data_IF_056628163864
#
_entry.id   IF_056628163864
#
_cell.length_a   1.000
_cell.length_b   1.000
_cell.length_c   1.000
_cell.angle_alpha   90.00
_cell.angle_beta   90.00
_cell.angle_gamma   90.00
#
_symmetry.space_group_name_H-M   'P 1'
#
loop_
_entity.id
_entity.type
_entity.pdbx_description
1 polymer ?
#
# COMPACT_ATOMS: atom_id res chain seq x y z
N UNK A 1 -21.69 -25.95 21.53
CA UNK A 1 -22.88 -26.28 21.00
C UNK A 1 -23.44 -27.74 20.68
N UNK A 2 -24.53 -28.16 21.04
CA UNK A 2 -24.91 -29.45 20.93
C UNK A 2 -24.96 -29.63 19.34
N UNK A 3 -24.77 -30.83 19.19
CA UNK A 3 -24.63 -31.22 18.00
C UNK A 3 -25.43 -31.14 17.04
N UNK A 4 -27.05 -31.30 17.45
CA UNK A 4 -28.23 -30.95 17.35
C UNK A 4 -28.45 -29.43 16.31
N UNK A 5 -27.48 -28.62 17.02
CA UNK A 5 -27.91 -26.92 16.72
C UNK A 5 -26.82 -26.91 15.36
N UNK A 6 -26.03 -27.87 15.60
CA UNK A 6 -24.42 -27.80 14.50
C UNK A 6 -25.55 -28.03 13.00
N UNK A 7 -26.51 -28.84 13.19
CA UNK A 7 -26.84 -29.42 11.99
C UNK A 7 -27.99 -28.54 11.36
N UNK A 8 -28.99 -27.98 12.30
CA UNK A 8 -30.01 -27.05 12.50
C UNK A 8 -29.59 -26.32 11.33
N UNK A 9 -28.09 -25.53 11.64
CA UNK A 9 -27.65 -24.41 11.26
C UNK A 9 -26.92 -24.51 9.62
N UNK A 10 -26.36 -26.04 9.68
CA UNK A 10 -26.01 -26.44 8.15
C UNK A 10 -26.94 -26.74 7.29
N UNK A 11 -28.17 -27.09 8.09
CA UNK A 11 -29.19 -27.11 6.76
C UNK A 11 -30.18 -25.65 6.49
N UNK A 12 -29.48 -24.85 7.10
CA UNK A 12 -30.14 -23.54 6.76
C UNK A 12 -29.13 -22.53 5.51
N UNK A 13 -28.15 -22.81 5.36
CA UNK A 13 -27.57 -22.64 4.08
C UNK A 13 -27.53 -23.49 2.76
N UNK A 14 -28.03 -24.45 2.86
CA UNK A 14 -27.80 -25.43 2.09
C UNK A 14 -29.45 -25.51 1.90
N UNK A 15 -29.83 -25.81 0.07
CA UNK A 15 -31.47 -25.76 -0.01
C UNK A 15 -31.56 -27.11 0.10
N UNK A 16 -33.14 -27.33 0.72
CA UNK A 16 -33.28 -28.95 1.04
C UNK A 16 -33.45 -29.89 -0.18
N UNK A 17 -32.79 -29.36 -1.32
CA UNK A 17 -33.24 -29.85 -2.94
C UNK A 17 -32.28 -30.00 -3.50
N UNK A 18 -30.84 -29.88 -2.64
CA UNK A 18 -30.05 -29.81 -3.56
C UNK A 18 -29.63 -31.31 -3.80
N UNK A 19 -30.82 -32.44 -3.87
CA UNK A 19 -30.45 -33.81 -4.38
C UNK A 19 -28.96 -34.29 -4.91
N UNK A 20 -28.79 -35.08 -4.62
CA UNK A 20 -27.80 -35.80 -5.16
C UNK A 20 -27.71 -36.35 -6.92
N UNK A 21 -29.01 -35.44 -7.62
CA UNK A 21 -29.39 -35.12 -9.16
C UNK A 21 -27.12 -35.52 -8.90
N UNK A 22 -26.76 -36.39 -9.97
CA UNK A 22 -25.01 -36.49 -10.17
C UNK A 22 -25.11 -35.12 -10.81
N UNK A 23 -24.52 -34.21 -10.21
CA UNK A 23 -23.74 -33.04 -11.22
C UNK A 23 -23.27 -33.70 -12.42
N UNK A 24 -23.90 -33.96 -13.75
CA UNK A 24 -23.18 -34.52 -14.74
C UNK A 24 -21.58 -33.71 -15.04
N UNK A 25 -20.61 -34.79 -14.07
CA UNK A 25 -18.95 -34.31 -14.08
C UNK A 25 -19.30 -33.81 -15.67
N UNK A 26 -18.68 -32.90 -16.11
CA UNK A 26 -17.86 -32.74 -17.74
C UNK A 26 -17.11 -33.38 -17.81
N UNK A 27 -16.84 -34.43 -18.82
CA UNK A 27 -15.81 -35.25 -19.16
C UNK A 27 -14.65 -34.37 -18.92
N UNK A 28 -13.99 -35.31 -18.03
CA UNK A 28 -12.85 -35.38 -17.24
C UNK A 28 -11.74 -35.20 -18.77
N UNK A 29 -11.35 -33.95 -19.16
CA UNK A 29 -10.43 -33.39 -20.03
C UNK A 29 -9.09 -33.81 -19.29
N UNK A 30 -8.16 -34.80 -20.12
CA UNK A 30 -7.47 -35.16 -19.81
C UNK A 30 -5.97 -34.24 -19.65
N UNK A 31 -6.13 -33.82 -18.08
CA UNK A 31 -4.79 -32.87 -17.74
C UNK A 31 -3.31 -33.56 -18.73
N UNK A 32 -2.53 -32.82 -19.22
CA UNK A 32 -1.65 -33.10 -19.47
C UNK A 32 -0.52 -31.90 -19.28
N UNK A 33 0.78 -31.93 -18.83
CA UNK A 33 1.45 -30.96 -18.79
C UNK A 33 2.40 -30.81 -20.45
N UNK A 34 2.04 -30.01 -21.00
CA UNK A 34 3.58 -29.72 -22.43
C UNK A 34 4.90 -29.42 -21.81
N UNK A 35 5.81 -29.91 -22.33
CA UNK A 35 7.24 -30.16 -22.15
C UNK A 35 8.02 -28.90 -21.44
N UNK A 36 7.23 -28.08 -22.06
CA UNK A 36 7.66 -26.32 -21.55
C UNK A 36 7.19 -26.77 -20.26
N UNK A 37 6.11 -26.89 -19.90
CA UNK A 37 5.09 -26.55 -18.30
C UNK A 37 6.33 -27.27 -17.72
N UNK A 38 6.41 -28.67 -18.06
CA UNK A 38 7.06 -30.05 -16.90
C UNK A 38 8.72 -29.64 -16.96
N UNK A 39 9.45 -29.00 -17.76
CA UNK A 39 10.61 -28.29 -17.63
C UNK A 39 10.69 -27.24 -16.69
N UNK A 40 9.83 -26.25 -16.88
CA UNK A 40 9.49 -24.97 -15.75
C UNK A 40 9.19 -25.64 -14.70
N UNK A 41 8.08 -26.52 -13.93
CA UNK A 41 7.81 -27.07 -13.14
C UNK A 41 8.78 -27.82 -12.33
N UNK A 42 10.03 -28.09 -12.91
CA UNK A 42 11.45 -29.11 -12.50
C UNK A 42 12.44 -28.41 -11.97
N UNK A 43 12.51 -27.01 -13.02
CA UNK A 43 13.49 -25.76 -12.55
C UNK A 43 12.69 -25.22 -11.33
N UNK A 44 11.87 -24.97 -10.74
CA UNK A 44 10.55 -24.18 -10.33
C UNK A 44 10.75 -25.14 -9.16
N UNK A 45 10.73 -26.13 -8.39
CA UNK A 45 10.35 -27.23 -7.47
C UNK A 45 11.36 -26.93 -6.63
N UNK A 46 10.96 -27.42 -5.17
CA UNK A 46 9.26 -27.27 -4.29
C UNK A 46 8.97 -25.69 -4.58
N UNK A 47 7.78 -25.77 -5.38
CA UNK A 47 6.95 -24.59 -5.61
C UNK A 47 6.06 -24.58 -3.96
N UNK A 48 6.34 -23.67 -3.27
CA UNK A 48 5.78 -23.26 -1.66
C UNK A 48 4.58 -23.02 -2.25
N UNK A 49 3.45 -23.69 -1.10
CA UNK A 49 2.26 -22.62 -1.82
C UNK A 49 1.58 -22.50 0.15
N UNK A 50 1.49 -21.66 0.60
CA UNK A 50 0.90 -21.54 2.33
C UNK A 50 -0.22 -21.80 2.49
N UNK A 51 -1.16 -22.24 3.89
CA UNK A 51 -1.85 -22.49 3.98
C UNK A 51 -1.91 -22.33 5.61
N UNK A 52 -3.33 -21.62 5.81
CA UNK A 52 -3.49 -21.44 7.37
C UNK A 52 -3.46 -22.25 8.12
N UNK A 53 -2.63 -22.44 9.21
CA UNK A 53 -2.49 -23.54 10.28
C UNK A 53 -3.50 -23.94 11.50
N UNK A 54 -4.02 -22.65 11.38
CA UNK A 54 -5.61 -22.54 12.90
C UNK A 54 -6.78 -22.04 12.03
N UNK A 55 -7.54 -22.67 10.89
CA UNK A 55 -8.86 -22.11 10.41
C UNK A 55 -9.48 -23.65 10.21
N UNK A 56 -9.62 -24.34 11.32
CA UNK A 56 -10.70 -25.51 10.64
C UNK A 56 -12.37 -25.11 10.14
N UNK A 57 -12.72 -25.78 8.98
CA UNK A 57 -12.35 -27.08 8.86
C UNK A 57 -11.70 -27.32 7.34
N UNK A 58 -11.16 -25.98 7.06
CA UNK A 58 -10.95 -25.95 5.60
C UNK A 58 -9.27 -25.96 5.74
N UNK A 59 -8.70 -25.06 6.21
CA UNK A 59 -7.19 -25.41 6.87
C UNK A 59 -6.27 -25.07 7.56
N UNK A 60 -5.96 -26.72 8.78
CA UNK A 60 -5.38 -26.28 9.90
C UNK A 60 -4.55 -27.55 9.87
N UNK A 61 -3.93 -27.35 11.07
CA UNK A 61 -2.31 -28.45 11.33
C UNK A 61 -3.20 -29.28 12.06
N UNK A 62 -3.09 -30.54 12.21
CA UNK A 62 -3.14 -31.81 12.97
C UNK A 62 -1.92 -31.64 14.38
N UNK A 63 -2.08 -32.77 15.46
CA UNK A 63 -1.06 -32.91 16.48
C UNK A 63 0.23 -33.19 16.20
N UNK A 64 0.27 -33.57 14.94
CA UNK A 64 1.34 -34.04 14.29
C UNK A 64 2.23 -32.78 13.34
N UNK A 65 1.85 -31.70 13.47
CA UNK A 65 1.81 -30.11 12.73
C UNK A 65 1.76 -30.39 11.29
N UNK A 66 1.07 -31.73 10.50
CA UNK A 66 0.74 -31.98 8.90
C UNK A 66 -0.49 -30.98 8.86
N UNK A 67 -0.53 -30.04 7.73
CA UNK A 67 -1.28 -29.16 7.19
C UNK A 67 -2.77 -30.53 7.00
N UNK A 68 -4.05 -30.17 7.14
CA UNK A 68 -5.15 -30.64 7.35
C UNK A 68 -6.23 -29.72 6.69
N UNK A 69 -7.47 -30.44 6.01
CA UNK A 69 -8.41 -29.72 5.69
C UNK A 69 -8.64 -29.76 4.36
N UNK A 70 -9.71 -28.90 3.75
CA UNK A 70 -10.35 -29.31 2.37
C UNK A 70 -9.08 -28.25 1.64
N UNK A 71 -8.49 -27.47 2.01
CA UNK A 71 -7.40 -26.51 0.94
C UNK A 71 -6.43 -27.57 1.19
N UNK A 72 -6.04 -28.11 2.24
CA UNK A 72 -4.64 -29.12 2.38
C UNK A 72 -5.04 -30.36 1.02
N UNK A 73 -5.95 -30.76 1.29
CA UNK A 73 -6.36 -31.64 0.19
C UNK A 73 -6.53 -31.69 -1.48
N UNK A 74 -7.16 -30.20 -1.17
CA UNK A 74 -7.35 -30.00 -2.70
C UNK A 74 -6.18 -29.90 -3.41
N UNK A 75 -4.98 -29.01 -2.46
CA UNK A 75 -3.57 -28.58 -3.36
C UNK A 75 -2.83 -29.80 -2.92
N UNK A 76 -3.05 -30.99 -2.49
CA UNK A 76 -2.15 -32.68 -2.30
C UNK A 76 -3.34 -33.22 -3.65
N UNK A 77 -4.33 -32.70 -4.10
CA UNK A 77 -4.86 -33.33 -5.19
C UNK A 77 -4.23 -32.77 -5.95
N UNK A 78 -3.79 -31.75 -6.39
CA UNK A 78 -3.22 -30.97 -7.57
C UNK A 78 -1.49 -31.72 -7.49
N UNK A 79 -1.29 -31.30 -6.05
CA UNK A 79 0.05 -31.84 -6.02
C UNK A 79 0.51 -33.19 -6.94
N UNK A 80 -0.48 -34.08 -6.97
CA UNK A 80 -0.70 -35.46 -7.67
C UNK A 80 -0.53 -35.44 -9.34
N UNK A 81 -1.14 -34.50 -9.60
CA UNK A 81 -0.45 -33.78 -11.07
C UNK A 81 0.03 -33.42 -11.64
N UNK A 82 0.56 -32.91 -10.73
CA UNK A 82 2.14 -31.70 -10.94
C UNK A 82 3.12 -32.84 -10.81
N UNK A 83 3.52 -33.87 -10.28
CA UNK A 83 4.56 -34.88 -10.95
C UNK A 83 5.13 -34.08 -8.95
N UNK A 84 4.55 -34.13 -8.14
CA UNK A 84 5.12 -33.56 -6.23
C UNK A 84 6.00 -32.21 -6.49
N UNK A 85 5.70 -31.59 -7.49
CA UNK A 85 6.22 -29.91 -7.29
C UNK A 85 5.94 -29.04 -6.35
N UNK A 86 4.46 -29.27 -5.96
CA UNK A 86 4.35 -28.17 -4.74
C UNK A 86 4.82 -29.03 -3.63
N UNK A 87 4.58 -27.94 -2.55
CA UNK A 87 5.16 -28.21 -0.82
C UNK A 87 4.01 -27.24 -0.20
N UNK A 88 3.14 -27.86 0.49
CA UNK A 88 2.67 -26.80 1.52
C UNK A 88 3.24 -26.48 2.76
N UNK A 89 3.46 -25.28 3.55
CA UNK A 89 3.80 -24.34 4.51
C UNK A 89 2.71 -23.77 5.03
N UNK A 90 2.60 -24.71 6.50
CA UNK A 90 1.58 -24.56 7.23
C UNK A 90 1.98 -23.05 7.98
N UNK A 91 0.76 -21.63 8.45
CA UNK A 91 1.94 -21.07 9.20
C UNK A 91 0.25 -19.89 9.19
N UNK A 92 0.48 -18.92 9.91
CA UNK A 92 -0.50 -17.79 10.07
C UNK A 92 -0.42 -16.88 8.87
N UNK A 93 -1.33 -16.19 9.29
CA UNK A 93 -1.15 -15.27 7.52
C UNK A 93 0.10 -14.20 7.29
N UNK A 94 0.24 -14.01 8.41
CA UNK A 94 1.76 -12.71 8.86
C UNK A 94 2.78 -13.63 8.56
N UNK A 95 3.07 -15.07 9.01
CA UNK A 95 4.17 -15.90 7.95
C UNK A 95 3.90 -16.28 6.73
N UNK A 96 2.76 -16.40 6.32
CA UNK A 96 2.53 -17.03 4.75
C UNK A 96 2.86 -15.85 3.68
N UNK A 97 2.16 -14.71 4.45
CA UNK A 97 2.64 -13.38 3.06
C UNK A 97 3.90 -12.91 3.94
N UNK A 98 4.81 -12.81 3.74
CA UNK A 98 5.78 -11.63 4.02
C UNK A 98 5.39 -10.20 4.18
N UNK A 99 4.97 -9.69 5.11
CA UNK A 99 4.03 -8.53 5.18
C UNK A 99 4.66 -7.36 3.67
N UNK A 100 3.96 -7.19 3.16
CA UNK A 100 4.57 -5.50 2.07
C UNK A 100 4.28 -4.79 3.12
N UNK A 101 4.93 -3.89 3.24
CA UNK A 101 4.64 -2.51 3.79
C UNK A 101 4.93 -1.36 2.45
N UNK A 102 4.12 -0.73 2.15
CA UNK A 102 4.30 0.40 1.56
C UNK A 102 4.88 1.50 1.15
N UNK A 103 6.19 1.82 0.89
CA UNK A 103 6.60 2.88 1.51
C UNK A 103 6.95 3.94 0.01
N UNK A 104 6.68 5.26 0.28
CA UNK A 104 6.68 6.13 -1.13
C UNK A 104 8.79 6.68 -0.87
N UNK A 105 9.14 6.29 -2.35
CA UNK A 105 10.43 6.52 -2.50
C UNK A 105 10.75 8.11 -2.46
N UNK A 106 11.58 8.33 -1.38
CA UNK A 106 12.22 9.73 -1.24
C UNK A 106 13.34 10.34 -2.11
N UNK A 107 13.86 9.34 -2.50
CA UNK A 107 14.86 10.00 -3.67
C UNK A 107 14.35 10.11 -5.36
N UNK A 108 14.79 11.30 -5.96
CA UNK A 108 14.70 11.25 -7.31
C UNK A 108 15.15 9.77 -8.14
N UNK A 109 14.58 9.70 -9.09
CA UNK A 109 14.67 8.32 -10.05
C UNK A 109 16.14 8.42 -10.25
N UNK A 110 16.55 9.74 -11.09
CA UNK A 110 17.94 9.52 -11.55
C UNK A 110 19.19 9.89 -10.06
N UNK A 111 18.37 9.28 -9.10
CA UNK A 111 19.71 9.69 -8.06
C UNK A 111 20.23 7.82 -8.01
N UNK A 112 21.63 7.64 -7.52
CA UNK A 112 22.18 6.90 -7.95
C UNK A 112 21.69 5.48 -6.72
N UNK A 113 21.08 6.06 -5.78
CA UNK A 113 20.67 5.23 -4.87
C UNK A 113 19.49 4.93 -4.47
N UNK A 114 18.87 4.20 -4.50
CA UNK A 114 17.11 4.73 -3.79
C UNK A 114 16.83 4.63 -2.31
N UNK A 115 16.17 5.59 -1.87
CA UNK A 115 15.91 5.82 -0.47
C UNK A 115 14.39 6.22 -0.30
N UNK A 116 13.82 5.50 0.93
CA UNK A 116 12.66 5.38 1.40
C UNK A 116 12.96 6.15 2.66
N UNK A 117 11.42 6.68 3.05
CA UNK A 117 11.72 7.43 4.35
C UNK A 117 10.46 7.01 5.34
N UNK A 118 10.66 6.30 6.26
CA UNK A 118 9.99 5.91 7.13
C UNK A 118 10.07 6.53 8.61
N UNK A 119 8.60 6.70 9.14
CA UNK A 119 8.37 7.11 10.41
C UNK A 119 7.88 6.02 11.35
N UNK A 120 8.32 5.65 12.46
CA UNK A 120 7.79 5.25 13.02
C UNK A 120 6.35 5.17 13.98
N UNK A 121 5.68 4.91 13.15
CA UNK A 121 3.87 5.14 13.46
C UNK A 121 3.61 3.41 14.18
N UNK A 122 3.72 2.52 13.41
CA UNK A 122 3.18 0.94 13.72
C UNK A 122 4.09 0.25 14.47
N UNK A 123 3.68 -0.92 14.45
CA UNK A 123 4.64 -2.21 15.41
C UNK A 123 5.75 -2.32 14.26
N UNK A 124 5.13 -2.74 13.16
CA UNK A 124 6.15 -3.07 11.86
C UNK A 124 7.12 -1.39 12.04
N UNK A 125 6.81 -0.46 11.36
CA UNK A 125 7.61 0.52 11.73
C UNK A 125 8.71 1.05 12.76
N UNK A 126 8.31 0.61 13.83
CA UNK A 126 8.92 0.86 15.16
C UNK A 126 9.75 -0.02 15.12
N UNK A 127 9.70 -1.42 14.71
CA UNK A 127 10.52 -2.54 14.89
C UNK A 127 11.34 -2.33 13.60
N UNK A 128 11.66 -1.85 12.54
CA UNK A 128 12.21 -1.37 11.36
C UNK A 128 13.36 0.03 11.71
N UNK A 129 12.60 0.70 12.20
CA UNK A 129 13.77 1.83 12.71
C UNK A 129 14.88 1.10 14.37
N UNK A 130 14.37 -0.09 15.32
CA UNK A 130 15.38 -0.39 15.83
C UNK A 130 16.28 -1.70 15.35
N UNK A 131 15.78 -1.94 14.39
CA UNK A 131 16.39 -3.48 13.64
C UNK A 131 17.67 -3.39 12.49
N UNK A 132 17.04 -1.95 11.81
CA UNK A 132 17.81 -1.82 10.81
C UNK A 132 19.30 -1.33 10.91
N UNK A 133 20.33 -1.93 10.01
CA UNK A 133 21.47 -1.51 10.24
C UNK A 133 21.73 -1.73 8.69
N UNK A 134 23.17 -1.31 8.42
CA UNK A 134 23.89 -1.64 6.98
C UNK A 134 24.29 -3.00 7.14
N UNK A 135 23.72 -3.49 5.91
CA UNK A 135 24.56 -4.61 5.15
C UNK A 135 23.23 -5.70 5.09
N UNK A 136 22.19 -5.07 5.69
CA UNK A 136 20.72 -5.88 5.81
C UNK A 136 20.07 -5.90 4.38
N UNK A 137 19.65 -7.03 3.76
CA UNK A 137 19.00 -7.35 2.59
C UNK A 137 17.55 -6.31 2.39
N UNK A 138 16.75 -6.46 1.64
CA UNK A 138 15.21 -6.05 1.19
C UNK A 138 15.58 -6.58 -0.38
N UNK A 139 13.71 -6.95 -0.01
CA UNK A 139 13.46 -7.40 -1.13
C UNK A 139 12.81 -5.76 -1.40
N UNK A 140 12.28 -5.45 -3.54
CA UNK A 140 11.53 -4.28 -3.65
C UNK A 140 10.44 -4.79 -4.39
N UNK A 141 9.60 -4.75 -4.58
CA UNK A 141 8.18 -4.65 -5.76
C UNK A 141 8.02 -3.34 -5.74
N UNK A 142 7.78 -3.16 -7.59
CA UNK A 142 7.44 -1.68 -7.79
C UNK A 142 7.77 -1.36 -9.17
N UNK A 143 7.75 0.50 -9.21
CA UNK A 143 7.05 0.86 -8.33
C UNK A 143 5.81 0.98 -8.26
N UNK A 144 4.74 1.52 -8.10
CA UNK A 144 3.40 1.69 -7.65
C UNK A 144 2.58 3.03 -7.32
N UNK A 145 1.40 3.04 -7.52
CA UNK A 145 0.73 4.06 -7.50
C UNK A 145 0.81 5.65 -8.74
N UNK A 146 -0.14 6.08 -8.83
CA UNK A 146 -0.44 7.45 -9.43
C UNK A 146 -0.20 8.54 -9.48
N UNK A 147 0.23 8.81 -8.01
CA UNK A 147 0.55 9.97 -7.78
C UNK A 147 1.65 10.60 -8.15
N UNK A 148 1.77 11.75 -8.89
CA UNK A 148 2.35 12.68 -9.58
C UNK A 148 2.35 13.57 -9.97
N UNK A 149 2.89 14.60 -9.73
CA UNK A 149 2.40 16.52 -9.73
C UNK A 149 2.20 16.80 -11.44
N UNK A 150 3.14 16.23 -12.93
CA UNK A 150 3.31 15.79 -13.56
C UNK A 150 1.20 15.25 -14.61
N UNK A 151 0.57 14.66 -13.38
CA UNK A 151 -0.87 14.42 -13.80
C UNK A 151 -1.70 15.78 -13.80
N UNK A 152 -1.21 16.44 -13.01
CA UNK A 152 -2.11 17.82 -12.78
C UNK A 152 -2.65 18.64 -13.88
N UNK A 153 -3.79 19.24 -13.70
CA UNK A 153 -4.37 19.90 -15.04
C UNK A 153 -3.14 21.03 -15.42
N UNK A 154 -3.34 22.00 -14.27
CA UNK A 154 -2.60 23.53 -13.72
C UNK A 154 -1.15 23.29 -13.46
N UNK A 155 -0.22 24.18 -14.17
CA UNK A 155 0.95 23.98 -13.57
C UNK A 155 0.77 25.23 -12.43
N UNK A 156 -0.20 25.60 -12.05
CA UNK A 156 0.05 26.36 -10.91
C UNK A 156 -0.45 25.41 -9.88
N UNK A 157 0.27 25.30 -8.81
CA UNK A 157 0.11 24.29 -8.13
C UNK A 157 0.26 24.28 -6.61
N UNK A 158 -0.54 22.99 -5.64
CA UNK A 158 -0.43 23.24 -4.28
C UNK A 158 0.43 22.01 -3.80
N UNK A 159 1.12 21.94 -2.59
CA UNK A 159 1.24 20.76 -2.47
C UNK A 159 1.29 20.81 -1.22
N UNK A 160 0.43 19.95 -0.53
CA UNK A 160 -0.11 20.09 1.19
C UNK A 160 0.30 18.68 1.58
N UNK A 161 1.82 18.63 2.49
CA UNK A 161 2.47 17.70 2.92
C UNK A 161 2.04 17.35 4.97
N UNK A 162 1.49 16.49 5.52
CA UNK A 162 1.38 15.96 6.54
C UNK A 162 2.54 15.62 7.34
N UNK A 163 2.90 15.76 8.34
CA UNK A 163 4.33 15.01 8.82
C UNK A 163 5.54 14.27 7.60
N UNK A 164 5.48 12.90 7.60
CA UNK A 164 5.83 11.70 6.86
C UNK A 164 5.47 12.00 5.59
N UNK A 165 4.28 12.37 4.96
CA UNK A 165 3.64 12.79 3.61
C UNK A 165 4.59 13.64 2.71
N UNK A 166 5.86 14.33 3.32
CA UNK A 166 6.30 15.27 2.69
C UNK A 166 7.12 14.07 1.71
N UNK A 167 7.40 12.75 2.20
CA UNK A 167 7.95 12.14 0.74
C UNK A 167 7.62 12.18 -0.50
N UNK A 168 6.57 12.23 -0.65
CA UNK A 168 6.63 12.22 -2.56
C UNK A 168 7.08 13.63 -3.33
N UNK A 169 6.87 14.82 -2.15
CA UNK A 169 6.88 15.67 -2.35
C UNK A 169 8.77 16.42 -2.54
N UNK A 170 9.39 15.42 -2.08
CA UNK A 170 10.81 15.59 -1.63
C UNK A 170 11.55 15.09 -3.29
N UNK A 171 10.75 13.97 -3.91
CA UNK A 171 11.19 13.36 -5.33
C UNK A 171 10.61 14.73 -6.21
N UNK A 172 9.61 15.48 -6.17
CA UNK A 172 8.81 16.04 -7.13
C UNK A 172 9.89 17.38 -7.05
N UNK A 173 10.25 17.96 -6.11
CA UNK A 173 10.58 19.59 -5.95
C UNK A 173 11.90 19.21 -6.92
N UNK A 174 12.56 18.20 -7.03
CA UNK A 174 13.84 18.31 -7.74
C UNK A 174 13.59 18.09 -9.41
N UNK A 175 12.43 17.82 -9.79
CA UNK A 175 11.96 17.34 -11.19
C UNK A 175 11.04 18.98 -11.47
N UNK A 176 10.89 19.51 -10.55
CA UNK A 176 9.92 20.82 -11.00
C UNK A 176 10.87 21.85 -12.04
N UNK A 177 10.25 22.54 -12.92
CA UNK A 177 10.88 22.79 -14.35
C UNK A 177 10.03 24.62 -13.99
N UNK A 178 10.56 25.79 -14.75
CA UNK A 178 10.05 27.01 -14.62
C UNK A 178 8.74 26.97 -15.02
N UNK A 179 8.06 26.17 -16.06
CA UNK A 179 6.58 26.88 -16.07
C UNK A 179 5.61 25.99 -15.13
N UNK A 180 5.92 25.94 -13.99
CA UNK A 180 5.17 25.22 -12.63
C UNK A 180 5.54 26.80 -11.91
N UNK A 181 4.27 26.70 -11.01
CA UNK A 181 4.28 27.68 -9.69
C UNK A 181 3.94 27.25 -9.06
N UNK A 182 5.11 26.33 -8.05
CA UNK A 182 4.31 25.83 -6.93
C UNK A 182 4.47 26.47 -5.92
N UNK A 183 3.61 25.72 -4.75
CA UNK A 183 3.48 26.83 -3.11
C UNK A 183 3.75 25.22 -2.30
N UNK A 184 4.47 24.66 -1.40
CA UNK A 184 4.69 23.71 -0.53
C UNK A 184 4.22 24.36 0.72
N UNK A 185 3.05 23.37 0.93
CA UNK A 185 2.87 24.06 2.55
C UNK A 185 2.80 22.20 3.34
N UNK A 186 4.16 22.28 4.62
CA UNK A 186 4.39 21.08 4.90
C UNK A 186 4.24 21.32 6.78
N UNK A 187 3.17 20.94 6.91
CA UNK A 187 2.72 20.89 8.13
C UNK A 187 3.49 19.72 9.33
N UNK A 188 3.70 20.24 10.21
CA UNK A 188 4.56 19.35 11.21
C UNK A 188 4.00 19.54 12.52
N UNK A 189 4.28 18.23 13.76
CA UNK A 189 3.96 18.28 14.91
C UNK A 189 4.44 19.94 15.78
N UNK A 190 5.98 19.75 15.61
CA UNK A 190 7.23 20.67 15.83
C UNK A 190 7.96 20.84 14.44
N UNK A 191 8.41 22.22 14.83
CA UNK A 191 9.22 22.12 13.40
C UNK A 191 11.07 21.52 14.05
N UNK A 192 10.78 20.88 14.88
CA UNK A 192 12.20 19.91 14.98
C UNK A 192 11.68 18.44 14.56
N UNK A 193 10.66 18.58 13.85
CA UNK A 193 9.74 17.34 13.07
C UNK A 193 10.17 17.30 11.93
N UNK A 194 10.39 18.57 11.26
CA UNK A 194 10.85 19.27 10.34
C UNK A 194 11.95 18.44 9.07
N UNK A 195 12.40 17.73 9.51
CA UNK A 195 14.01 17.23 9.01
C UNK A 195 14.90 17.53 7.90
N UNK A 196 13.92 17.88 6.53
CA UNK A 196 14.19 17.51 5.35
C UNK A 196 14.18 19.07 5.31
N UNK A 197 13.93 20.09 5.60
CA UNK A 197 14.09 21.52 5.69
C UNK A 197 15.24 21.92 4.80
N UNK A 198 16.56 21.34 5.43
CA UNK A 198 17.55 22.26 4.81
C UNK A 198 17.70 21.24 3.05
N UNK A 199 17.36 20.55 3.63
CA UNK A 199 17.52 19.60 1.85
C UNK A 199 16.33 20.78 0.53
N UNK A 200 15.12 20.66 0.91
CA UNK A 200 13.97 21.31 0.58
C UNK A 200 14.34 22.78 0.16
N UNK A 201 15.02 23.82 0.87
CA UNK A 201 15.78 24.84 0.81
C UNK A 201 17.08 25.05 -0.44
N UNK A 202 17.48 23.79 -0.38
CA UNK A 202 18.85 23.54 -1.36
C UNK A 202 18.29 23.58 -2.44
N UNK A 203 17.29 22.24 -2.91
CA UNK A 203 16.38 21.98 -3.74
C UNK A 203 15.74 22.93 -4.65
N UNK A 204 15.61 24.57 -4.16
CA UNK A 204 14.76 25.36 -4.29
C UNK A 204 15.33 26.72 -4.44
N UNK A 205 16.61 26.55 -4.72
CA UNK A 205 17.80 27.85 -4.67
C UNK A 205 17.69 28.44 -6.07
N UNK A 206 17.40 27.72 -7.16
CA UNK A 206 17.45 28.61 -8.01
C UNK A 206 15.98 28.42 -8.79
N UNK A 207 14.87 27.85 -8.12
CA UNK A 207 13.60 28.02 -8.27
C UNK A 207 12.54 29.24 -7.59
N UNK A 208 12.93 30.17 -8.22
CA UNK A 208 11.84 31.23 -7.76
C UNK A 208 10.11 30.98 -7.93
N UNK A 209 10.07 30.27 -8.75
CA UNK A 209 8.78 29.34 -8.96
C UNK A 209 8.61 28.36 -7.98
N UNK A 210 9.08 28.21 -6.67
CA UNK A 210 8.41 27.16 -6.40
C UNK A 210 9.08 28.11 -4.55
N UNK A 211 7.58 28.00 -3.77
CA UNK A 211 7.71 28.32 -2.15
C UNK A 211 7.81 27.23 -1.43
N UNK A 212 8.23 27.44 -0.40
CA UNK A 212 8.18 26.62 0.90
C UNK A 212 7.84 26.90 2.29
N UNK A 213 6.46 26.67 2.46
CA UNK A 213 6.08 26.91 4.18
C UNK A 213 5.82 25.73 4.83
N UNK A 214 6.66 25.97 5.69
CA UNK A 214 6.67 25.05 6.96
C UNK A 214 5.98 25.83 8.49
N UNK A 215 5.00 24.51 8.67
CA UNK A 215 3.84 24.93 9.96
C UNK A 215 3.87 24.30 11.05
N UNK A 216 4.41 24.92 11.76
CA UNK A 216 4.20 24.15 12.86
C UNK A 216 2.79 24.30 13.79
N UNK A 217 1.97 23.13 14.25
CA UNK A 217 0.60 23.08 14.50
C UNK A 217 0.85 22.58 15.97
N UNK A 218 1.81 22.96 16.77
CA UNK A 218 1.67 22.78 18.37
C UNK A 218 1.80 24.29 18.79
N UNK A 219 2.37 25.06 17.69
CA UNK A 219 2.42 26.82 18.11
C UNK A 219 1.44 27.64 17.68
N UNK A 220 0.92 27.11 16.32
CA UNK A 220 0.02 27.95 15.27
C UNK A 220 -1.24 27.42 15.17
N UNK A 221 -1.95 26.59 15.85
CA UNK A 221 -2.66 25.42 15.28
C UNK A 221 -2.71 24.95 14.23
N UNK A 222 -4.39 24.32 13.74
CA UNK A 222 -3.85 23.92 12.13
C UNK A 222 -3.62 24.90 11.16
N UNK A 223 -3.06 24.93 10.06
CA UNK A 223 -3.21 25.61 8.99
C UNK A 223 -4.55 26.08 8.34
N UNK A 224 -4.89 26.99 7.95
CA UNK A 224 -5.93 27.43 7.20
C UNK A 224 -5.46 28.04 5.74
N UNK A 225 -5.99 26.67 4.52
CA UNK A 225 -6.23 27.25 3.59
C UNK A 225 -7.02 28.38 3.41
N UNK A 226 -8.03 28.23 4.00
CA UNK A 226 -9.07 29.61 4.03
C UNK A 226 -8.57 31.11 4.32
N UNK A 227 -7.65 31.39 5.26
CA UNK A 227 -7.28 32.39 6.07
C UNK A 227 -6.03 32.40 5.26
N UNK A 228 -5.11 31.79 4.99
CA UNK A 228 -3.83 32.25 4.08
C UNK A 228 -4.23 32.81 2.63
N UNK A 229 -5.34 32.52 1.73
CA UNK A 229 -5.22 32.24 0.83
C UNK A 229 -7.10 33.72 0.43
N UNK A 230 -6.99 33.98 1.48
CA UNK A 230 -8.41 34.94 2.14
C UNK A 230 -8.67 35.68 0.24
N UNK A 231 -7.60 36.14 -0.50
CA UNK A 231 -7.93 37.17 -1.17
C UNK A 231 -7.25 36.75 -3.06
N UNK A 232 -6.89 35.36 -2.26
CA UNK A 232 -6.81 34.37 -3.45
C UNK A 232 -7.51 33.66 -4.59
N UNK A 233 -7.59 34.08 -5.62
CA UNK A 233 -8.31 32.67 -6.14
C UNK A 233 -7.32 31.21 -6.77
N UNK A 234 -8.41 30.35 -6.36
CA UNK A 234 -7.31 28.83 -6.13
C UNK A 234 -8.09 27.72 -7.22
N UNK A 235 -9.09 28.68 -8.37
CA UNK A 235 -9.88 27.77 -9.32
C UNK A 235 -9.27 27.28 -10.32
N UNK A 236 -8.29 27.89 -10.85
CA UNK A 236 -6.98 27.47 -11.62
C UNK A 236 -5.48 26.74 -10.92
N UNK A 237 -6.13 26.03 -9.92
CA UNK A 237 -4.62 25.00 -9.59
C UNK A 237 -5.56 23.62 -9.14
N UNK A 238 -4.39 23.01 -9.33
CA UNK A 238 -4.10 21.62 -8.81
C UNK A 238 -3.74 21.29 -7.15
N UNK A 239 -4.17 20.98 -6.70
CA UNK A 239 -3.64 20.64 -5.35
C UNK A 239 -3.47 19.04 -5.29
N UNK A 240 -2.18 18.99 -4.74
CA UNK A 240 -1.76 17.34 -4.14
C UNK A 240 -1.35 17.45 -2.94
N UNK A 241 -1.60 16.14 -2.46
CA UNK A 241 -1.96 16.05 -0.30
C UNK A 241 -1.31 14.94 -0.05
N UNK A 242 -0.59 14.67 0.51
CA UNK A 242 -0.43 13.55 1.40
C UNK A 242 0.21 13.92 3.14
N UNK A 243 -0.81 12.42 3.35
CA UNK A 243 -0.89 12.78 4.82
C UNK A 243 -1.76 12.18 5.59
N UNK A 244 -2.05 12.35 6.78
CA UNK A 244 -3.22 11.65 7.33
C UNK A 244 -4.65 12.27 7.20
N UNK A 245 -4.94 10.79 6.84
CA UNK A 245 -6.81 11.03 6.79
C UNK A 245 -7.60 12.69 7.75
N UNK A 246 -7.80 12.89 8.72
CA UNK A 246 -8.52 13.72 9.08
C UNK A 246 -7.89 15.16 8.62
N UNK A 247 -6.33 14.96 8.55
CA UNK A 247 -6.04 16.34 7.51
C UNK A 247 -6.04 16.76 6.07
N UNK A 248 -6.45 15.51 5.57
CA UNK A 248 -6.42 15.89 4.07
C UNK A 248 -7.85 15.75 3.68
N UNK A 249 -9.01 15.73 4.12
CA UNK A 249 -10.43 15.90 4.56
C UNK A 249 -10.34 17.23 5.08
N UNK A 250 -9.50 18.02 6.06
CA UNK A 250 -9.57 18.86 6.60
C UNK A 250 -9.15 20.47 5.34
N UNK A 251 -8.34 19.84 4.70
CA UNK A 251 -7.67 20.31 3.51
C UNK A 251 -8.67 20.51 1.86
N UNK A 252 -8.94 19.11 2.02
CA UNK A 252 -9.95 19.03 0.42
C UNK A 252 -10.90 20.16 1.04
N UNK A 253 -11.88 19.79 2.41
CA UNK A 253 -13.01 20.94 2.43
C UNK A 253 -12.75 22.36 2.35
N UNK A 254 -11.58 22.53 2.65
CA UNK A 254 -11.16 24.35 2.18
C UNK A 254 -11.05 24.32 0.98
N UNK A 255 -10.19 23.69 0.32
CA UNK A 255 -9.96 24.04 -0.93
C UNK A 255 -11.47 23.98 -2.19
N UNK A 256 -12.21 22.96 -1.90
CA UNK A 256 -13.32 23.01 -2.67
C UNK A 256 -14.31 24.15 -2.27
N UNK A 257 -14.52 24.95 -0.92
CA UNK A 257 -14.74 26.31 -0.57
C UNK A 257 -14.20 27.24 -1.62
N UNK A 258 -12.58 27.20 -1.66
CA UNK A 258 -11.97 28.05 -2.42
C UNK A 258 -11.89 27.79 -3.94
N UNK A 259 -13.17 26.72 -4.36
CA UNK A 259 -13.47 26.60 -5.72
C UNK A 259 -12.44 25.68 -6.25
N UNK A 260 -11.63 25.16 -5.99
CA UNK A 260 -11.14 24.13 -6.68
C UNK A 260 -11.52 23.33 -6.77
N UNK A 261 -11.85 22.57 -8.35
CA UNK A 261 -12.54 21.26 -8.85
C UNK A 261 -11.61 20.01 -8.19
N UNK A 262 -12.54 19.17 -7.63
CA UNK A 262 -12.50 18.00 -7.07
C UNK A 262 -11.62 17.44 -8.02
N UNK A 263 -11.75 17.26 -9.11
CA UNK A 263 -10.97 16.79 -10.35
C UNK A 263 -9.39 16.95 -10.17
N UNK A 264 -9.41 18.28 -9.48
CA UNK A 264 -7.74 18.86 -9.87
C UNK A 264 -7.39 18.79 -8.16
N UNK A 265 -7.64 18.03 -7.32
CA UNK A 265 -7.28 17.63 -6.19
C UNK A 265 -7.26 15.94 -6.34
N UNK A 266 -5.85 15.49 -5.78
CA UNK A 266 -4.88 14.31 -6.26
C UNK A 266 -4.97 13.97 -4.64
N UNK A 267 -4.53 13.50 -4.10
CA UNK A 267 -4.27 12.89 -2.61
C UNK A 267 -3.13 11.16 -2.70
N UNK A 268 -2.56 10.99 -1.88
CA UNK A 268 -1.89 9.57 -1.77
C UNK A 268 -2.74 9.20 -0.11
N UNK A 269 -2.61 7.93 -0.43
CA UNK A 269 -2.86 6.90 1.12
C UNK A 269 -2.13 6.28 1.56
N UNK A 270 -1.42 6.24 2.86
CA UNK A 270 -0.63 5.10 3.60
C UNK A 270 -1.22 4.38 4.41
N UNK A 271 -2.91 4.02 4.44
CA UNK A 271 -3.77 3.19 4.57
C UNK A 271 -4.06 1.92 3.84
N UNK A 272 -2.96 1.00 4.17
CA UNK A 272 -3.87 -0.46 4.11
C UNK A 272 -5.08 -1.10 4.64
N UNK A 273 -6.43 -1.10 4.77
CA UNK A 273 -7.31 -1.97 5.70
C UNK A 273 -6.91 -2.92 5.12
#
# INVERSE_FOLDING_TARGET
MPEKDRRSLFEQWLPPEASLQAVKRPPTEQFFLTNEERILLTENAPIEIGVMNAWPPIDYVNDQGKPIGIGANFIEAINLRLDGALKIIPGSWDFIYAEYHPFTVSSHPSCCNLRVTVKALGDYTSKLQSSLHEGVSSSIQGPYGMFNFKNGKYKKQLWIAGGIGITPFLSFITEVDENYHVTLIWTVKTLGEASYQDELNSAIKHKPNVRILIHDTETKNHFSIENHYNSVNLADTTAFICGPEGMRYGFIEQLLKKRVSINDIHFEEFSFR
#
